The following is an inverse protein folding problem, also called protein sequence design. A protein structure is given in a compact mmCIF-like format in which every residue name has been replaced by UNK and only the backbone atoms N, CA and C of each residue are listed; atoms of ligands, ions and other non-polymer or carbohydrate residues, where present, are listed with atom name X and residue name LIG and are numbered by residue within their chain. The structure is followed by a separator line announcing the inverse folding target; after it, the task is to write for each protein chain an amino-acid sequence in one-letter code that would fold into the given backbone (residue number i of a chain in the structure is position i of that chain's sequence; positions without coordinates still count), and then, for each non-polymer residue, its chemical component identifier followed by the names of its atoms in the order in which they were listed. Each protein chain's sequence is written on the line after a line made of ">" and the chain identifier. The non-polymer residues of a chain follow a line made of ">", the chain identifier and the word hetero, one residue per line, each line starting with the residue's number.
data_IF_683637066592
#
_entry.id   IF_683637066592
#
_cell.length_a   1.000
_cell.length_b   1.000
_cell.length_c   1.000
_cell.angle_alpha   90.00
_cell.angle_beta   90.00
_cell.angle_gamma   90.00
#
_symmetry.space_group_name_H-M   'P 1'
#
loop_
_entity.id
_entity.type
_entity.pdbx_description
1 polymer ?
#
# COMPACT_ATOMS: atom_id res chain seq x y z
N UNK A 1 6.26 18.99 3.76
CA UNK A 1 5.40 18.08 3.07
C UNK A 1 5.46 16.87 3.40
N UNK A 2 4.39 16.47 4.50
CA UNK A 2 4.84 15.36 4.83
C UNK A 2 4.90 13.67 3.97
N UNK A 3 5.55 12.84 4.02
CA UNK A 3 5.56 11.52 2.99
C UNK A 3 4.31 10.91 3.16
N UNK A 4 3.68 10.46 2.44
CA UNK A 4 2.44 9.60 2.36
C UNK A 4 3.28 8.56 2.12
N UNK A 5 3.33 7.51 3.13
CA UNK A 5 3.57 5.89 3.11
C UNK A 5 2.61 5.29 2.95
N UNK A 6 2.00 4.25 1.80
CA UNK A 6 1.06 3.14 1.78
C UNK A 6 1.96 1.89 1.83
N UNK A 7 1.17 1.37 2.62
CA UNK A 7 1.79 -0.26 2.78
C UNK A 7 0.58 -1.58 2.72
N UNK A 8 1.12 -2.39 1.78
CA UNK A 8 0.09 -3.22 1.60
C UNK A 8 0.45 -4.53 2.15
N UNK A 9 0.19 -5.11 3.14
CA UNK A 9 0.33 -6.40 3.68
C UNK A 9 -0.33 -7.51 3.82
N UNK A 10 -0.07 -8.73 4.15
CA UNK A 10 -1.19 -9.61 4.21
C UNK A 10 -1.46 -9.56 6.22
N UNK A 11 -2.75 -10.16 6.33
CA UNK A 11 -3.07 -10.02 7.71
C UNK A 11 -3.20 -11.55 8.08
N UNK A 12 -2.39 -12.67 8.41
CA UNK A 12 -2.25 -14.03 8.81
C UNK A 12 -3.42 -14.26 9.10
N UNK A 13 -4.01 -13.76 10.18
CA UNK A 13 -4.96 -14.00 11.18
C UNK A 13 -6.23 -13.95 10.42
N UNK A 14 -6.38 -13.28 9.45
CA UNK A 14 -7.74 -12.77 8.84
C UNK A 14 -7.67 -13.39 7.63
N UNK A 15 -6.51 -14.00 6.82
CA UNK A 15 -6.17 -14.56 5.35
C UNK A 15 -6.58 -13.53 4.27
N UNK A 16 -6.53 -11.98 4.84
CA UNK A 16 -6.62 -11.31 3.58
C UNK A 16 -5.72 -10.51 3.11
N UNK A 17 -5.56 -9.38 2.41
CA UNK A 17 -4.28 -8.42 2.28
C UNK A 17 -5.09 -6.80 2.83
N UNK A 18 -4.17 -6.07 4.13
CA UNK A 18 -4.39 -4.58 4.12
C UNK A 18 -3.87 -3.52 3.33
N UNK A 19 -4.37 -2.09 3.24
CA UNK A 19 -3.43 -1.55 3.00
C UNK A 19 -3.58 -0.58 3.83
N UNK A 20 -2.71 0.43 3.93
CA UNK A 20 -2.12 1.38 5.53
C UNK A 20 -2.11 2.62 4.68
N UNK A 21 -2.39 3.70 5.33
CA UNK A 21 -1.74 4.61 4.87
C UNK A 21 -1.46 5.71 6.17
N UNK A 22 0.03 5.93 5.99
CA UNK A 22 0.19 6.26 7.61
C UNK A 22 -0.22 5.72 8.83
N UNK A 23 0.21 4.67 8.54
CA UNK A 23 -0.10 3.40 9.78
C UNK A 23 -1.87 2.92 9.92
N UNK A 24 -2.62 3.88 9.49
CA UNK A 24 -4.22 3.00 9.53
C UNK A 24 -4.67 2.39 8.41
N UNK A 25 -5.83 1.22 8.45
CA UNK A 25 -5.67 0.34 7.70
C UNK A 25 -6.97 1.60 6.93
N UNK A 26 -6.56 1.59 5.61
CA UNK A 26 -7.83 1.88 5.09
C UNK A 26 -8.73 1.21 3.92
N UNK A 27 -8.06 -0.20 3.47
CA UNK A 27 -8.75 -0.58 2.54
C UNK A 27 -8.33 -2.33 3.12
N UNK A 28 -8.86 -3.51 2.37
CA UNK A 28 -8.82 -4.66 2.58
C UNK A 28 -9.30 -5.01 1.74
N UNK A 29 -8.63 -6.22 1.01
CA UNK A 29 -8.70 -6.92 -0.39
C UNK A 29 -8.01 -8.41 -0.03
N UNK A 30 -9.06 -9.32 -0.62
CA UNK A 30 -8.85 -11.00 -0.39
C UNK A 30 -7.49 -11.52 -1.33
N UNK A 31 -6.88 -10.44 -2.00
CA UNK A 31 -5.27 -10.79 -2.96
C UNK A 31 -4.72 -9.23 -3.07
N UNK A 32 -3.34 -9.56 -2.76
CA UNK A 32 -2.35 -8.69 -3.41
C UNK A 32 -2.47 -7.96 -4.26
N UNK A 33 -2.77 -8.47 -5.50
CA UNK A 33 -3.08 -8.05 -6.44
C UNK A 33 -4.26 -6.67 -6.85
N UNK A 34 -5.38 -7.08 -5.76
CA UNK A 34 -6.33 -6.17 -5.64
C UNK A 34 -5.84 -5.12 -4.96
N UNK A 35 -5.40 -5.54 -3.64
CA UNK A 35 -4.50 -4.46 -2.39
C UNK A 35 -3.70 -3.50 -3.19
N UNK A 36 -2.75 -3.94 -4.24
CA UNK A 36 -2.32 -2.88 -5.18
C UNK A 36 -3.13 -2.01 -5.71
N UNK A 37 -4.21 -2.70 -6.41
CA UNK A 37 -4.99 -1.54 -7.19
C UNK A 37 -5.55 -0.66 -6.11
N UNK A 38 -5.65 -0.36 -5.27
CA UNK A 38 -6.24 0.31 -4.24
C UNK A 38 -5.22 0.97 -3.70
N UNK A 39 -4.55 0.71 -3.21
CA UNK A 39 -2.99 1.36 -2.96
C UNK A 39 -2.47 2.37 -4.11
N UNK A 40 -2.73 1.79 -5.26
CA UNK A 40 -2.20 2.89 -6.60
C UNK A 40 -3.28 3.79 -6.94
N UNK A 41 -4.42 3.39 -6.72
CA UNK A 41 -5.56 4.22 -6.88
C UNK A 41 -5.22 5.36 -5.73
N UNK A 42 -5.21 5.18 -4.43
CA UNK A 42 -4.94 6.67 -3.27
C UNK A 42 -3.46 7.29 -3.88
N UNK A 43 -2.97 6.58 -4.69
CA UNK A 43 -1.63 7.79 -5.04
C UNK A 43 -1.84 8.83 -6.19
N UNK A 44 -2.94 8.24 -7.09
CA UNK A 44 -3.50 9.28 -7.88
C UNK A 44 -4.33 10.26 -7.67
N UNK A 45 -5.13 9.69 -6.28
CA UNK A 45 -5.88 10.98 -5.63
C UNK A 45 -4.83 11.97 -5.05
N UNK A 46 -4.12 11.86 -4.73
CA UNK A 46 -2.77 13.00 -4.07
C UNK A 46 -2.05 13.55 -4.81
N UNK A 47 -2.55 14.93 -5.51
CA UNK A 47 -2.04 16.24 -5.64
C UNK A 47 -0.40 16.39 -4.49
N UNK A 48 0.31 15.89 -5.06
CA UNK A 48 1.86 15.89 -4.25
C UNK A 48 2.94 15.08 -4.31
N UNK A 49 3.79 15.11 -3.93
CA UNK A 49 5.19 14.58 -4.65
C UNK A 49 5.60 13.52 -3.45
N UNK A 50 5.83 12.29 -4.24
CA UNK A 50 6.47 10.92 -4.14
C UNK A 50 5.75 10.02 -2.99
N UNK A 51 5.22 9.26 -3.33
CA UNK A 51 4.17 8.21 -2.68
C UNK A 51 4.95 7.11 -2.96
N UNK A 52 5.45 6.49 -1.73
CA UNK A 52 6.22 5.24 -1.67
C UNK A 52 5.43 4.12 -1.40
N UNK A 53 4.94 3.28 -2.51
CA UNK A 53 4.11 1.88 -2.59
C UNK A 53 5.29 0.55 -1.71
N UNK A 54 4.92 0.50 -0.21
CA UNK A 54 5.54 -0.59 0.55
C UNK A 54 5.19 -1.87 0.36
N UNK A 55 5.34 -2.80 -0.16
CA UNK A 55 4.27 -4.11 -0.28
C UNK A 55 4.94 -5.51 0.47
N UNK A 56 4.72 -5.72 1.91
CA UNK A 56 5.06 -6.59 2.47
C UNK A 56 4.73 -7.91 2.58
N UNK A 57 5.38 -8.70 1.90
CA UNK A 57 4.72 -10.05 1.92
C UNK A 57 4.25 -10.93 3.07
N UNK A 58 3.95 -12.50 3.05
CA UNK A 58 3.71 -13.27 3.63
C UNK A 58 4.64 -13.24 4.81
N UNK A 59 6.04 -13.23 4.03
CA UNK A 59 6.88 -14.02 4.54
C UNK A 59 7.92 -12.80 5.62
N UNK A 60 7.54 -11.36 5.69
CA UNK A 60 7.49 -10.11 5.87
C UNK A 60 8.65 -9.13 4.95
N UNK A 61 8.76 -9.97 3.86
CA UNK A 61 9.56 -8.75 3.03
C UNK A 61 9.27 -8.20 1.95
N UNK A 62 9.58 -6.80 2.39
CA UNK A 62 9.22 -5.64 1.67
C UNK A 62 9.95 -5.78 0.16
N UNK A 63 8.88 -5.28 -0.50
CA UNK A 63 9.47 -4.87 -2.22
C UNK A 63 8.70 -2.99 -2.06
N UNK A 64 9.89 -2.57 -2.08
CA UNK A 64 9.33 -1.16 -2.08
C UNK A 64 9.58 -0.86 -3.45
N UNK A 65 8.12 -0.22 -4.12
CA UNK A 65 8.14 0.89 -5.28
C UNK A 65 7.86 1.80 -5.38
N UNK A 66 9.01 3.21 -5.51
CA UNK A 66 8.38 3.99 -5.83
C UNK A 66 7.26 4.33 -7.24
N UNK A 67 6.48 4.72 -6.53
CA UNK A 67 4.96 5.42 -7.62
C UNK A 67 5.95 7.14 -7.98
N UNK A 68 6.28 7.46 -9.23
CA UNK A 68 6.53 8.71 -9.77
C UNK A 68 5.28 8.81 -10.57
N UNK A 69 4.41 9.69 -9.57
CA UNK A 69 3.65 9.88 -10.29
C UNK A 69 3.96 11.13 -11.32
N UNK A 70 3.90 11.43 -12.16
CA UNK A 70 4.16 12.26 -13.83
C UNK A 70 2.94 13.12 -14.13
#
# INVERSE_FOLDING_TARGET
>A
MDDVEIVVRFDDHRGDWTVRRSGTVVSRAPSQSEAFKEAAGLTFDERGPHITVRVIDRNGVAQDRLAEVA
#
